data_IF_022962987840
#
_entry.id   IF_022962987840
#
_cell.length_a   1.000
_cell.length_b   1.000
_cell.length_c   1.000
_cell.angle_alpha   90.00
_cell.angle_beta   90.00
_cell.angle_gamma   90.00
#
_symmetry.space_group_name_H-M   'P 1'
#
loop_
_entity.id
_entity.type
_entity.pdbx_description
1 polymer ?
#
# COMPACT_ATOMS: atom_id res chain seq x y z
N UNK A 1 -6.87 -37.82 -14.95
CA UNK A 1 -7.79 -37.29 -14.29
C UNK A 1 -7.11 -37.02 -12.84
N UNK A 2 -6.42 -36.34 -12.29
CA UNK A 2 -5.30 -36.17 -11.17
C UNK A 2 -6.11 -35.71 -10.14
N UNK A 3 -6.84 -36.34 -9.34
CA UNK A 3 -7.36 -36.44 -8.18
C UNK A 3 -6.60 -37.13 -7.14
N UNK A 4 -5.54 -36.01 -6.20
CA UNK A 4 -4.72 -36.20 -5.23
C UNK A 4 -5.43 -35.35 -3.26
N UNK A 5 -6.29 -35.95 -3.14
CA UNK A 5 -6.47 -34.87 -1.66
C UNK A 5 -5.11 -35.04 -0.80
N UNK A 6 -4.94 -34.63 -0.09
CA UNK A 6 -4.14 -34.28 1.01
C UNK A 6 -4.10 -33.39 2.10
N UNK A 7 -5.59 -33.98 2.59
CA UNK A 7 -5.80 -33.31 4.26
C UNK A 7 -5.14 -33.98 5.19
N UNK A 8 -4.10 -33.36 5.44
CA UNK A 8 -2.71 -33.46 6.88
C UNK A 8 -2.71 -32.32 7.87
N UNK A 9 -3.53 -32.94 9.03
CA UNK A 9 -3.58 -32.11 10.16
C UNK A 9 -2.11 -31.87 10.55
N UNK A 10 -2.12 -30.51 10.68
CA UNK A 10 -0.69 -30.03 11.47
C UNK A 10 -1.24 -28.78 12.45
N UNK A 11 -0.92 -28.11 12.81
CA UNK A 11 -0.53 -26.99 14.22
C UNK A 11 -0.48 -25.88 13.33
N UNK A 12 -1.02 -25.78 11.81
CA UNK A 12 -0.35 -24.62 10.83
C UNK A 12 -1.53 -23.69 11.12
N UNK A 13 -1.11 -22.82 11.63
CA UNK A 13 -2.15 -21.14 11.18
C UNK A 13 -2.74 -21.46 9.62
N UNK A 14 -4.10 -21.27 9.75
CA UNK A 14 -5.27 -21.19 8.63
C UNK A 14 -4.79 -20.16 7.30
N UNK A 15 -4.97 -20.45 6.62
CA UNK A 15 -4.44 -19.60 5.39
C UNK A 15 -5.28 -18.29 5.69
N UNK A 16 -6.20 -18.15 6.28
CA UNK A 16 -6.75 -17.12 6.69
C UNK A 16 -5.88 -16.29 8.07
N UNK A 17 -5.28 -16.91 8.94
CA UNK A 17 -4.77 -16.49 10.05
C UNK A 17 -3.60 -15.97 9.34
N UNK A 18 -2.38 -16.67 8.21
CA UNK A 18 -1.66 -16.34 7.46
C UNK A 18 -1.60 -14.87 6.98
N UNK A 19 -2.68 -14.47 6.37
CA UNK A 19 -3.58 -13.60 5.33
C UNK A 19 -3.60 -12.38 7.01
N UNK A 20 -4.51 -12.67 7.60
CA UNK A 20 -4.51 -11.61 8.89
C UNK A 20 -3.72 -11.50 9.43
N UNK A 21 -2.45 -11.96 9.70
CA UNK A 21 -1.11 -11.61 10.49
C UNK A 21 -0.31 -10.36 9.56
N UNK A 22 -0.83 -10.90 7.96
CA UNK A 22 0.09 -9.84 7.05
C UNK A 22 -0.84 -8.28 7.05
N UNK A 23 -2.28 -8.52 7.01
CA UNK A 23 -2.85 -7.33 7.46
C UNK A 23 -2.72 -6.40 8.20
N UNK A 24 -2.04 -7.30 9.69
CA UNK A 24 -1.80 -6.31 10.88
C UNK A 24 -0.89 -5.85 10.80
N UNK A 25 0.25 -6.82 10.30
CA UNK A 25 1.60 -6.10 9.77
C UNK A 25 1.71 -4.65 8.97
N UNK A 26 0.98 -4.72 7.95
CA UNK A 26 0.99 -3.93 6.50
C UNK A 26 0.37 -2.67 7.62
N UNK A 27 -0.65 -2.77 7.96
CA UNK A 27 -1.60 -1.10 8.68
C UNK A 27 -0.27 -1.30 10.02
N UNK A 28 0.47 -2.01 10.68
CA UNK A 28 1.01 -1.23 11.63
C UNK A 28 1.97 -0.28 11.21
N UNK A 29 3.04 -0.71 9.89
CA UNK A 29 4.04 -0.19 9.29
C UNK A 29 3.52 0.92 8.04
N UNK A 30 2.09 1.30 7.82
CA UNK A 30 1.78 2.15 6.99
C UNK A 30 2.36 3.71 7.42
N UNK A 31 2.99 3.83 6.33
CA UNK A 31 3.56 5.78 6.76
C UNK A 31 2.33 6.77 6.94
N UNK A 32 2.15 7.53 7.50
CA UNK A 32 1.57 8.46 7.31
C UNK A 32 1.97 9.42 6.16
N UNK A 33 -0.02 9.90 5.99
CA UNK A 33 0.16 11.00 4.84
C UNK A 33 1.51 11.63 4.92
N UNK A 34 1.72 12.57 3.89
CA UNK A 34 3.15 13.42 3.83
C UNK A 34 2.38 14.55 3.94
N UNK A 35 2.54 15.88 5.28
CA UNK A 35 1.57 17.01 4.92
C UNK A 35 2.34 18.08 4.28
N UNK A 36 2.22 18.53 3.38
CA UNK A 36 2.08 19.23 2.41
C UNK A 36 2.78 21.13 3.36
N UNK A 37 1.84 21.17 4.93
CA UNK A 37 2.19 22.42 5.46
C UNK A 37 3.67 22.67 6.48
N UNK A 38 4.09 21.43 6.12
CA UNK A 38 5.39 21.17 7.21
C UNK A 38 6.67 21.24 6.10
N UNK A 39 6.02 21.31 4.62
CA UNK A 39 7.68 21.47 4.00
C UNK A 39 8.42 22.60 4.09
N UNK A 40 9.68 22.32 3.93
CA UNK A 40 10.31 23.85 3.67
C UNK A 40 9.68 24.38 2.58
N UNK A 41 10.47 26.42 2.99
CA UNK A 41 10.15 27.02 2.17
C UNK A 41 9.96 27.20 1.21
N UNK A 42 11.29 26.63 0.25
CA UNK A 42 12.07 26.37 -1.18
C UNK A 42 11.50 25.33 -1.71
N UNK A 43 10.46 24.07 -1.47
CA UNK A 43 10.36 22.78 -1.76
C UNK A 43 9.09 23.66 -2.80
N UNK A 44 7.94 24.09 -2.61
CA UNK A 44 7.14 24.42 -3.23
C UNK A 44 6.77 26.03 -3.56
N UNK A 45 8.20 26.63 -3.31
CA UNK A 45 8.24 28.38 -3.49
C UNK A 45 7.94 28.66 -5.13
N UNK A 46 7.49 29.30 -5.47
CA UNK A 46 7.29 29.85 -6.64
C UNK A 46 8.04 31.37 -7.04
N UNK A 47 8.48 31.22 -8.06
CA UNK A 47 9.62 32.37 -9.01
C UNK A 47 8.93 33.25 -9.09
N UNK A 48 10.16 34.16 -9.50
CA UNK A 48 9.68 35.51 -9.71
C UNK A 48 9.07 35.65 -11.30
N UNK A 49 8.95 34.68 -12.28
CA UNK A 49 7.95 34.02 -13.39
C UNK A 49 6.41 33.66 -13.14
N UNK A 50 6.30 33.28 -11.76
CA UNK A 50 4.74 33.40 -10.88
C UNK A 50 4.75 31.66 -11.62
N UNK A 51 5.76 30.95 -11.80
CA UNK A 51 6.08 29.03 -11.82
C UNK A 51 6.37 28.61 -10.76
N UNK A 52 6.11 27.18 -9.95
CA UNK A 52 6.53 26.81 -9.09
C UNK A 52 7.72 25.68 -10.24
N UNK A 53 8.90 25.61 -9.28
CA UNK A 53 9.99 24.85 -9.60
C UNK A 53 9.46 23.60 -10.62
N UNK A 54 10.59 23.39 -11.64
CA UNK A 54 10.01 22.18 -12.04
C UNK A 54 10.26 20.76 -10.86
N UNK A 55 10.99 21.26 -9.92
CA UNK A 55 11.50 20.28 -8.89
C UNK A 55 10.41 19.85 -7.82
N UNK A 56 10.28 21.06 -7.70
CA UNK A 56 8.99 21.53 -6.39
C UNK A 56 7.22 21.16 -7.67
N UNK A 57 7.48 21.08 -8.48
CA UNK A 57 6.05 20.44 -9.47
C UNK A 57 5.80 19.06 -9.11
N UNK A 58 7.51 18.45 -9.44
CA UNK A 58 7.78 16.71 -9.00
C UNK A 58 7.52 16.15 -7.68
N UNK A 59 7.51 17.10 -6.90
CA UNK A 59 7.32 16.81 -5.53
C UNK A 59 6.03 16.96 -5.34
N UNK A 60 5.36 17.92 -5.83
CA UNK A 60 3.83 18.01 -5.22
C UNK A 60 3.01 17.04 -6.02
N UNK A 61 3.37 16.67 -6.95
CA UNK A 61 2.88 15.55 -7.59
C UNK A 61 2.86 14.16 -6.87
N UNK A 62 4.03 13.68 -6.43
CA UNK A 62 4.46 12.62 -6.09
C UNK A 62 4.23 12.69 -4.71
N UNK A 63 4.09 13.52 -3.73
CA UNK A 63 3.20 13.65 -2.85
C UNK A 63 2.04 13.63 -3.01
N UNK A 64 1.59 13.84 -4.00
CA UNK A 64 -0.22 13.51 -3.75
C UNK A 64 -0.53 12.07 -4.11
N UNK A 65 0.55 11.15 -5.19
CA UNK A 65 0.57 9.95 -5.32
C UNK A 65 0.51 8.97 -4.19
N UNK A 66 1.21 9.51 -3.31
CA UNK A 66 1.70 9.02 -2.22
C UNK A 66 0.76 9.00 -0.95
N UNK A 67 0.12 10.06 -0.92
CA UNK A 67 -0.99 9.89 -0.05
C UNK A 67 -2.02 9.81 -0.61
N UNK A 68 -2.55 9.53 -1.76
CA UNK A 68 -3.55 8.93 -2.21
C UNK A 68 -3.69 7.48 -1.92
N UNK A 69 -2.27 6.86 -2.43
CA UNK A 69 -2.01 5.40 -2.20
C UNK A 69 -2.39 4.63 -0.69
N UNK A 70 -1.52 5.86 0.05
CA UNK A 70 -1.69 5.53 1.52
C UNK A 70 -2.85 5.07 1.71
N UNK A 71 -3.83 5.67 1.53
CA UNK A 71 -5.91 6.49 1.89
C UNK A 71 -6.43 5.23 1.29
N UNK A 72 -5.65 4.72 -0.03
CA UNK A 72 -6.37 3.64 -0.89
C UNK A 72 -5.78 2.43 0.18
N UNK A 73 -4.73 2.33 0.53
CA UNK A 73 -4.37 0.66 0.84
C UNK A 73 -4.77 0.68 2.77
N UNK A 74 -5.01 2.01 3.04
CA UNK A 74 -5.60 1.55 4.90
C UNK A 74 -6.89 1.49 4.53
N UNK A 75 -7.90 1.89 3.20
CA UNK A 75 -9.06 1.62 3.01
C UNK A 75 -9.20 0.21 2.98
N UNK A 76 -8.62 -0.51 2.03
CA UNK A 76 -8.93 -1.88 1.49
C UNK A 76 -8.31 -2.67 2.35
N UNK A 77 -6.74 -2.51 3.51
CA UNK A 77 -6.82 -3.44 4.43
C UNK A 77 -7.61 -3.46 5.23
N UNK A 78 -8.44 -2.20 6.07
CA UNK A 78 -9.47 -2.51 6.64
C UNK A 78 -10.73 -3.11 6.13
N UNK A 79 -10.95 -2.92 4.80
CA UNK A 79 -12.34 -3.10 4.69
C UNK A 79 -11.87 -5.39 4.47
N UNK A 80 -10.64 -5.54 4.44
CA UNK A 80 -9.96 -7.01 4.22
C UNK A 80 -10.43 -7.85 5.64
N UNK A 81 -9.61 -7.02 7.19
CA UNK A 81 -9.97 -7.06 8.02
C UNK A 81 -11.38 -7.12 8.53
N UNK A 82 -11.72 -6.41 8.05
CA UNK A 82 -12.96 -5.97 8.88
C UNK A 82 -13.97 -7.51 7.91
N UNK A 83 -13.45 -7.98 7.02
CA UNK A 83 -14.34 -8.90 5.67
C UNK A 83 -14.03 -10.07 6.37
N UNK A 84 -12.68 -10.49 6.43
CA UNK A 84 -12.24 -11.53 7.75
C UNK A 84 -12.81 -12.35 9.00
N UNK A 85 -13.08 -10.97 9.92
CA UNK A 85 -14.15 -11.16 11.45
C UNK A 85 -15.62 -11.17 10.58
N UNK A 86 -15.79 -11.10 9.66
CA UNK A 86 -17.16 -11.53 9.07
C UNK A 86 -18.41 -10.22 9.25
N UNK A 87 -17.64 -8.93 9.72
CA UNK A 87 -18.39 -7.82 9.77
C UNK A 87 -18.69 -6.84 8.99
N UNK A 88 -18.24 -6.76 7.55
CA UNK A 88 -18.64 -6.82 6.06
C UNK A 88 -18.71 -7.85 5.01
N UNK A 89 -19.40 -8.02 3.79
CA UNK A 89 -19.59 -8.83 2.85
C UNK A 89 -18.35 -9.05 2.23
N UNK A 90 -17.85 -10.39 1.97
CA UNK A 90 -16.25 -10.66 1.26
C UNK A 90 -16.79 -10.37 -0.39
N UNK A 91 -16.52 -9.30 -0.66
CA UNK A 91 -16.62 -9.17 -2.12
C UNK A 91 -15.40 -9.89 -2.84
N UNK A 92 -16.21 -9.70 -4.34
CA UNK A 92 -15.29 -10.49 -5.46
C UNK A 92 -13.53 -9.66 -5.59
N UNK A 93 -13.61 -8.54 -5.22
CA UNK A 93 -12.59 -8.17 -5.09
C UNK A 93 -11.95 -7.99 -3.96
N UNK A 94 -12.25 -8.06 -2.28
CA UNK A 94 -11.70 -8.30 -1.39
C UNK A 94 -11.07 -9.97 -1.09
N UNK A 95 -12.21 -10.79 -2.53
CA UNK A 95 -11.41 -12.46 -2.33
C UNK A 95 -10.26 -12.45 -2.70
N UNK A 96 -10.32 -11.79 -4.31
CA UNK A 96 -8.64 -11.76 -4.73
C UNK A 96 -7.90 -10.79 -4.42
N UNK A 97 -7.85 -10.35 -3.40
CA UNK A 97 -6.48 -9.74 -2.50
C UNK A 97 -6.55 -10.22 -1.35
N UNK A 98 -7.23 -11.57 -0.52
CA UNK A 98 -6.60 -12.30 0.22
C UNK A 98 -6.29 -13.04 -0.67
N UNK A 99 -6.50 -13.78 -1.67
CA UNK A 99 -5.96 -14.84 -2.46
C UNK A 99 -4.37 -14.26 -2.88
N UNK A 100 -4.27 -12.71 -3.13
CA UNK A 100 -3.26 -12.26 -4.05
C UNK A 100 -2.11 -12.41 -2.63
N UNK A 101 -2.75 -11.92 -1.39
CA UNK A 101 -1.73 -11.84 -0.29
C UNK A 101 -1.37 -13.20 0.12
N UNK A 102 -2.26 -14.17 0.31
CA UNK A 102 -1.69 -15.36 0.72
C UNK A 102 -0.52 -16.26 -0.25
N UNK A 103 -0.54 -15.74 -1.57
CA UNK A 103 0.02 -16.20 -2.33
C UNK A 103 1.40 -15.31 -2.19
N UNK A 104 1.67 -14.41 -1.81
CA UNK A 104 2.86 -13.04 -1.73
C UNK A 104 2.75 -12.41 -2.66
N UNK A 105 1.65 -12.18 -3.61
CA UNK A 105 1.38 -11.60 -4.69
C UNK A 105 0.89 -10.06 -4.57
N UNK A 106 1.25 -8.51 -5.04
CA UNK A 106 0.89 -8.10 -4.90
C UNK A 106 -0.55 -7.82 -5.80
N UNK A 107 -1.72 -7.44 -4.93
CA UNK A 107 -3.22 -7.12 -5.86
C UNK A 107 -3.06 -6.13 -6.69
N UNK A 108 -4.06 -6.56 -7.71
CA UNK A 108 -3.80 -5.94 -9.18
C UNK A 108 -4.55 -4.58 -8.64
N UNK A 109 -5.49 -4.20 -8.00
CA UNK A 109 -6.08 -3.15 -7.78
C UNK A 109 -4.86 -2.00 -6.88
N UNK A 110 -3.80 -2.40 -6.62
CA UNK A 110 -2.77 -1.79 -5.36
C UNK A 110 -1.97 -1.44 -6.83
N UNK A 111 -1.79 -2.16 -7.53
CA UNK A 111 -0.49 -1.68 -8.90
C UNK A 111 -1.40 -0.93 -10.17
N UNK A 112 -2.44 -1.04 -10.26
CA UNK A 112 -3.25 0.31 -10.88
C UNK A 112 -3.18 1.49 -9.87
N UNK A 113 -3.32 1.55 -8.28
CA UNK A 113 -3.33 2.66 -7.82
C UNK A 113 -2.08 3.37 -7.77
N UNK A 114 -0.97 2.61 -7.35
CA UNK A 114 0.24 3.01 -7.39
C UNK A 114 0.59 2.74 -8.65
N UNK A 115 1.94 1.77 -8.74
CA UNK A 115 2.89 1.60 -10.16
C UNK A 115 2.93 -0.16 -10.29
N UNK A 116 2.90 -0.35 -11.57
CA UNK A 116 3.40 -1.74 -12.24
C UNK A 116 4.15 -1.87 -11.91
N UNK A 117 4.43 -2.99 -11.30
CA UNK A 117 5.54 -3.88 -10.21
C UNK A 117 5.24 -5.26 -10.66
N UNK A 118 6.69 -6.06 -10.79
CA UNK A 118 6.79 -7.63 -10.58
C UNK A 118 7.17 -7.99 -9.45
N UNK A 119 7.71 -6.93 -8.39
CA UNK A 119 8.03 -7.24 -7.42
C UNK A 119 7.57 -8.18 -5.91
N UNK A 120 7.62 -9.38 -5.20
CA UNK A 120 7.18 -10.27 -4.26
C UNK A 120 6.38 -8.66 -3.58
N UNK A 121 5.36 -9.22 -2.82
CA UNK A 121 4.67 -8.41 -2.12
C UNK A 121 5.15 -7.64 -1.15
N UNK A 122 5.94 -8.25 -0.18
CA UNK A 122 7.09 -7.64 0.97
C UNK A 122 7.96 -6.75 0.44
N UNK A 123 8.75 -6.86 -0.73
CA UNK A 123 9.24 -6.16 -1.57
C UNK A 123 9.03 -4.61 -2.03
N UNK A 124 7.82 -4.86 -2.93
CA UNK A 124 6.79 -4.06 -3.34
C UNK A 124 6.43 -3.23 -1.53
N UNK A 125 6.13 -3.45 -0.47
CA UNK A 125 5.64 -2.90 0.44
C UNK A 125 6.63 -2.25 0.75
N UNK A 126 7.73 -2.52 1.07
CA UNK A 126 8.66 -1.97 1.56
C UNK A 126 9.49 -0.95 0.31
N UNK A 127 9.45 -0.92 -0.64
CA UNK A 127 9.66 -0.05 -1.14
C UNK A 127 8.48 0.81 -1.71
N UNK A 128 7.24 0.92 -1.32
CA UNK A 128 6.58 2.26 -0.70
C UNK A 128 6.83 2.56 0.16
N UNK A 129 7.18 2.18 1.31
CA UNK A 129 7.45 2.73 2.15
C UNK A 129 8.63 3.62 1.94
N UNK A 130 9.55 3.42 1.60
CA UNK A 130 10.99 3.70 1.03
C UNK A 130 10.94 5.20 0.60
N UNK A 131 9.73 5.13 -0.75
CA UNK A 131 9.26 6.15 -1.64
C UNK A 131 8.19 7.34 -0.72
N UNK A 132 7.64 6.95 -0.06
CA UNK A 132 7.09 7.78 0.96
C UNK A 132 8.17 8.17 2.01
N UNK A 133 9.19 8.04 2.65
CA UNK A 133 9.75 8.35 3.49
C UNK A 133 10.66 9.33 2.54
N UNK A 134 11.49 8.94 1.36
CA UNK A 134 11.68 9.74 0.42
C UNK A 134 11.38 11.21 -0.18
N UNK A 135 9.92 10.81 -0.16
CA UNK A 135 9.17 12.20 -0.54
C UNK A 135 9.12 13.37 0.50
N UNK A 136 8.66 12.33 1.77
CA UNK A 136 8.48 13.24 2.85
C UNK A 136 9.74 13.95 3.52
N UNK A 137 11.04 13.18 3.26
CA UNK A 137 12.38 14.24 3.32
C UNK A 137 12.45 15.11 2.59
N UNK A 138 12.38 14.68 1.35
CA UNK A 138 12.38 16.33 0.07
C UNK A 138 11.13 17.53 0.43
N UNK A 139 9.87 16.61 1.16
CA UNK A 139 9.25 18.02 1.34
C UNK A 139 9.46 18.82 2.71
N UNK A 140 10.36 17.98 3.52
CA UNK A 140 10.64 18.62 4.80
C UNK A 140 12.09 19.67 4.54
N UNK A 141 13.38 18.98 3.74
CA UNK A 141 14.16 19.70 3.81
C UNK A 141 14.21 20.95 2.41
#
# INVERSE_FOLDING_TARGET
>A
VDVQPRVGGGSGSSDADVVAALVADFRQRMPLPIDKSLAHAETYRITDSGAMTSLGTVCDQEVECCNRLIAFLNKRLAALDAAMRGEVVMDASLEKMHGALLFAQVPKDWEKQGYPSLKPLGSWFADFIQRVDFFRDWNDT
#
